data_IF_208097558545
#
_entry.id   IF_208097558545
#
_cell.length_a   1.000
_cell.length_b   1.000
_cell.length_c   1.000
_cell.angle_alpha   90.00
_cell.angle_beta   90.00
_cell.angle_gamma   90.00
#
_symmetry.space_group_name_H-M   'P 1'
#
loop_
_entity.id
_entity.type
_entity.pdbx_description
1 polymer ?
#
# COMPACT_ATOMS: atom_id res chain seq x y z
N UNK A 1 -0.23 -7.86 -7.68
CA UNK A 1 0.95 -7.24 -8.16
C UNK A 1 1.55 -6.04 -7.59
N UNK A 2 0.61 -4.84 -8.97
CA UNK A 2 1.05 -3.59 -8.13
C UNK A 2 1.72 -2.83 -7.08
N UNK A 3 0.58 -3.66 -6.06
CA UNK A 3 0.95 -2.71 -4.63
C UNK A 3 2.37 -3.03 -4.42
N UNK A 4 2.69 -4.65 -4.50
CA UNK A 4 4.38 -4.99 -3.95
C UNK A 4 5.41 -4.39 -5.15
N UNK A 5 4.47 -4.39 -6.37
CA UNK A 5 5.51 -3.61 -6.84
C UNK A 5 6.08 -2.02 -6.74
N UNK A 6 5.24 -0.95 -6.35
CA UNK A 6 5.42 -0.04 -5.93
C UNK A 6 5.90 -0.09 -4.18
N UNK A 7 6.03 -1.09 -3.60
CA UNK A 7 6.60 -1.26 -2.38
C UNK A 7 8.07 -1.59 -2.37
N UNK A 8 8.37 -2.14 -3.64
CA UNK A 8 9.81 -2.45 -4.27
C UNK A 8 10.32 -1.43 -4.70
N UNK A 9 9.61 -0.32 -5.35
CA UNK A 9 10.66 0.59 -5.88
C UNK A 9 10.18 1.95 -4.78
N UNK A 10 9.73 1.61 -3.67
CA UNK A 10 9.87 2.54 -2.38
C UNK A 10 11.48 1.77 -1.68
N UNK A 11 11.40 0.71 -1.30
CA UNK A 11 12.66 0.33 -0.98
C UNK A 11 13.72 0.95 -2.38
N UNK A 12 13.84 0.67 -3.17
CA UNK A 12 14.55 1.46 -4.43
C UNK A 12 15.05 2.62 -4.13
N UNK A 13 14.21 3.45 -3.65
CA UNK A 13 14.33 4.72 -3.92
C UNK A 13 14.64 5.17 -2.17
N UNK A 14 14.51 4.45 -0.88
CA UNK A 14 15.12 4.60 0.08
C UNK A 14 16.97 4.37 0.14
N UNK A 15 17.25 2.91 -0.83
CA UNK A 15 18.30 2.43 -1.05
C UNK A 15 19.31 3.65 -2.02
N UNK A 16 18.79 4.31 -2.56
CA UNK A 16 19.51 5.40 -3.83
C UNK A 16 19.37 6.48 -2.34
N UNK A 17 18.65 6.75 -1.84
CA UNK A 17 18.64 8.21 -1.36
C UNK A 17 19.90 8.23 -0.29
N UNK A 18 19.47 6.88 0.89
CA UNK A 18 20.29 7.19 2.15
C UNK A 18 21.74 6.82 1.90
N UNK A 19 21.70 5.44 0.57
CA UNK A 19 22.82 4.99 0.84
C UNK A 19 23.77 5.42 -0.38
N UNK A 20 22.97 5.44 -1.41
CA UNK A 20 23.99 6.31 -2.59
C UNK A 20 24.29 4.84 -3.59
N UNK A 21 23.04 3.55 -3.29
CA UNK A 21 22.96 2.79 -3.77
C UNK A 21 21.86 2.40 -5.12
N UNK A 22 21.99 2.04 -6.20
CA UNK A 22 20.96 1.60 -7.08
C UNK A 22 21.01 0.34 -7.37
N UNK A 23 19.45 -0.09 -6.74
CA UNK A 23 19.16 -1.56 -7.09
C UNK A 23 19.12 -2.09 -8.33
N UNK A 24 19.75 -3.15 -8.29
CA UNK A 24 20.03 -4.27 -9.86
C UNK A 24 18.89 -4.50 -10.63
N UNK A 25 18.63 -5.22 -9.53
CA UNK A 25 17.13 -5.64 -9.59
C UNK A 25 16.17 -5.69 -8.77
N UNK A 26 14.25 -5.64 -9.16
CA UNK A 26 13.52 -5.85 -7.71
C UNK A 26 12.31 -6.97 -8.05
N UNK A 27 12.79 -7.84 -6.90
CA UNK A 27 13.01 -8.82 -6.61
C UNK A 27 11.53 -9.43 -5.50
N UNK A 28 10.67 -10.39 -5.99
CA UNK A 28 9.69 -10.53 -4.84
C UNK A 28 9.77 -12.26 -4.71
N UNK A 29 9.82 -12.40 -3.61
CA UNK A 29 9.70 -14.05 -3.01
C UNK A 29 8.80 -14.75 -2.46
N UNK A 30 7.78 -15.44 -3.09
CA UNK A 30 7.06 -15.96 -2.74
C UNK A 30 7.20 -17.28 -1.94
N UNK A 31 7.48 -17.13 -0.37
CA UNK A 31 7.25 -18.01 0.88
C UNK A 31 6.65 -19.58 0.77
N UNK A 32 5.24 -18.91 0.03
CA UNK A 32 4.45 -20.16 -0.30
C UNK A 32 4.42 -20.68 -1.14
N UNK A 33 5.18 -20.61 -2.12
CA UNK A 33 5.37 -21.48 -3.18
C UNK A 33 6.17 -22.58 -2.71
N UNK A 34 5.98 -23.74 -3.00
CA UNK A 34 6.49 -24.90 -3.01
C UNK A 34 7.95 -24.78 -3.74
N UNK A 35 7.60 -24.77 -5.12
CA UNK A 35 9.01 -24.97 -6.28
C UNK A 35 9.85 -23.75 -6.24
N UNK A 36 10.83 -24.39 -5.37
CA UNK A 36 11.77 -22.59 -5.68
C UNK A 36 12.40 -22.16 -7.21
N UNK A 37 11.56 -23.00 -8.27
CA UNK A 37 12.08 -22.05 -9.48
C UNK A 37 11.14 -21.40 -9.82
N UNK A 38 9.92 -21.39 -9.26
CA UNK A 38 8.48 -20.67 -9.78
C UNK A 38 8.53 -19.48 -8.12
N UNK A 39 9.13 -19.64 -7.21
CA UNK A 39 9.05 -18.68 -5.92
C UNK A 39 9.29 -17.11 -6.23
N UNK A 40 10.32 -17.36 -7.25
CA UNK A 40 10.94 -15.65 -7.39
C UNK A 40 10.36 -14.50 -8.98
N UNK A 41 9.99 -13.83 -8.32
CA UNK A 41 9.27 -12.82 -9.67
C UNK A 41 10.34 -11.70 -9.69
N UNK A 42 10.21 -11.17 -10.83
CA UNK A 42 11.19 -10.26 -11.30
C UNK A 42 10.23 -8.95 -11.36
N UNK A 43 10.45 -8.29 -11.05
CA UNK A 43 10.05 -6.86 -11.47
C UNK A 43 11.14 -5.66 -12.62
N UNK A 44 10.47 -4.60 -13.70
CA UNK A 44 11.09 -4.11 -14.20
C UNK A 44 11.73 -2.77 -13.05
N UNK A 45 13.28 -2.63 -13.08
CA UNK A 45 13.94 -1.27 -12.35
C UNK A 45 13.29 -0.29 -13.54
N UNK A 46 12.45 0.58 -13.18
CA UNK A 46 12.15 2.02 -13.86
C UNK A 46 12.43 3.19 -13.06
N UNK A 47 13.64 4.16 -13.27
CA UNK A 47 13.68 4.93 -12.55
C UNK A 47 12.57 5.90 -11.97
N UNK A 48 11.99 6.40 -13.03
CA UNK A 48 11.06 7.40 -13.22
C UNK A 48 9.74 6.92 -12.14
N UNK A 49 9.56 5.47 -12.22
CA UNK A 49 8.45 4.70 -11.09
C UNK A 49 9.07 5.36 -9.75
N UNK A 50 10.49 4.64 -9.47
CA UNK A 50 11.20 5.13 -7.91
C UNK A 50 10.99 6.47 -8.09
N UNK A 51 11.63 7.43 -8.57
CA UNK A 51 10.92 8.31 -8.07
C UNK A 51 9.40 8.75 -8.06
N UNK A 52 8.42 8.56 -8.78
CA UNK A 52 7.06 8.26 -8.64
C UNK A 52 6.64 7.92 -7.10
N UNK A 53 7.50 6.88 -7.05
CA UNK A 53 7.03 6.27 -5.44
C UNK A 53 7.44 6.48 -4.55
N UNK A 54 8.41 7.17 -4.29
CA UNK A 54 9.28 8.61 -3.07
C UNK A 54 8.19 9.75 -3.08
N UNK A 55 7.72 10.01 -4.27
CA UNK A 55 7.29 11.44 -4.10
C UNK A 55 5.72 11.26 -3.51
N UNK A 56 4.89 10.14 -3.98
CA UNK A 56 3.97 9.43 -3.31
C UNK A 56 3.37 8.97 -1.98
N UNK A 57 4.94 8.93 -1.60
CA UNK A 57 5.14 8.54 0.20
C UNK A 57 4.95 9.71 0.92
N UNK A 58 6.36 10.60 0.17
CA UNK A 58 6.36 11.79 0.90
C UNK A 58 4.55 12.62 1.16
N UNK A 59 4.28 12.43 0.05
CA UNK A 59 2.68 13.35 0.07
C UNK A 59 1.98 12.18 1.22
N UNK A 60 2.15 11.15 1.08
CA UNK A 60 1.31 10.63 2.47
C UNK A 60 1.73 10.92 3.91
N UNK A 61 2.96 10.62 3.90
CA UNK A 61 3.89 11.25 5.29
C UNK A 61 3.27 12.91 5.48
N UNK A 62 2.96 13.22 4.34
CA UNK A 62 2.70 14.88 5.30
C UNK A 62 1.27 15.10 5.41
N UNK A 63 -0.03 14.13 4.85
CA UNK A 63 -1.24 13.82 4.71
C UNK A 63 -1.39 13.36 6.75
N UNK A 64 -0.07 12.40 7.03
CA UNK A 64 -0.27 11.63 8.22
C UNK A 64 0.11 13.08 9.74
N UNK A 65 1.49 13.74 9.14
CA UNK A 65 2.22 14.68 10.04
C UNK A 65 1.04 15.65 10.65
N UNK A 66 0.47 16.27 9.79
CA UNK A 66 -0.65 17.12 9.15
C UNK A 66 -2.09 16.63 9.60
N UNK A 67 -2.19 15.40 10.62
CA UNK A 67 -3.61 14.65 10.85
C UNK A 67 -4.52 14.52 10.07
N UNK A 68 -4.13 14.71 8.92
CA UNK A 68 -5.12 15.14 7.57
C UNK A 68 -5.87 13.72 7.42
N UNK A 69 -7.03 12.97 8.03
CA UNK A 69 -7.85 11.61 7.55
C UNK A 69 -8.68 11.52 6.94
N UNK A 70 -9.41 12.51 6.25
CA UNK A 70 -10.47 13.07 5.51
C UNK A 70 -10.51 11.81 4.75
N UNK A 71 -11.82 11.12 4.77
CA UNK A 71 -11.85 10.33 3.55
C UNK A 71 -12.51 10.94 2.30
N UNK A 72 -12.03 11.40 1.81
CA UNK A 72 -12.48 11.97 0.77
C UNK A 72 -12.87 11.65 -0.72
N UNK A 73 -12.51 10.15 -0.65
CA UNK A 73 -12.95 9.19 -1.43
C UNK A 73 -13.22 8.00 -0.85
N UNK A 74 -14.53 7.74 -0.75
CA UNK A 74 -14.67 6.20 -0.13
C UNK A 74 -14.13 5.07 -1.06
N UNK A 75 -13.20 4.25 -0.51
CA UNK A 75 -12.41 3.25 -1.30
C UNK A 75 -13.76 2.28 -2.04
N UNK A 76 -12.73 1.28 -2.77
CA UNK A 76 -13.80 0.24 -2.75
C UNK A 76 -14.50 -0.93 -1.99
N UNK A 77 -15.84 -1.52 -2.37
CA UNK A 77 -16.41 -1.85 -1.50
C UNK A 77 -15.53 -3.63 -0.63
N UNK A 78 -15.06 -3.88 -2.23
CA UNK A 78 -14.12 -5.27 -1.28
C UNK A 78 -12.87 -4.28 -0.54
N UNK A 79 -12.38 -3.44 -0.36
CA UNK A 79 -11.33 -2.76 0.60
C UNK A 79 -11.90 -2.55 1.92
N UNK A 80 -12.88 -1.93 2.13
CA UNK A 80 -13.93 -1.64 3.11
C UNK A 80 -14.15 -2.88 3.82
N UNK A 81 -14.40 -3.96 3.12
CA UNK A 81 -14.83 -5.57 3.89
C UNK A 81 -13.81 -6.17 3.91
N UNK A 82 -12.80 -6.01 3.76
CA UNK A 82 -11.20 -6.23 4.49
C UNK A 82 -10.67 -5.57 5.41
N UNK A 83 -11.28 -4.30 5.68
CA UNK A 83 -10.93 -3.27 7.14
C UNK A 83 -10.92 -3.52 8.39
N UNK A 84 -10.47 -3.48 9.03
CA UNK A 84 -10.39 -3.14 10.59
C UNK A 84 -11.43 -2.17 10.94
N UNK A 85 -11.25 -1.06 10.32
CA UNK A 85 -11.87 0.11 10.22
C UNK A 85 -13.26 0.31 9.96
N UNK A 86 -13.22 -0.72 9.43
CA UNK A 86 -15.19 -0.42 8.70
C UNK A 86 -16.21 -0.14 9.76
N UNK A 87 -16.24 -0.79 10.69
CA UNK A 87 -17.79 -0.79 11.91
C UNK A 87 -17.31 0.89 12.39
N UNK A 88 -16.05 1.43 12.33
CA UNK A 88 -15.56 3.00 12.56
C UNK A 88 -16.32 3.76 11.81
N UNK A 89 -16.30 3.63 10.68
CA UNK A 89 -16.75 4.15 9.33
C UNK A 89 -18.12 4.19 9.13
N UNK A 90 -18.72 3.04 9.37
CA UNK A 90 -19.65 2.74 9.50
C UNK A 90 -20.96 3.86 10.50
N UNK A 91 -20.39 3.78 11.74
CA UNK A 91 -20.74 4.43 13.03
C UNK A 91 -20.58 5.82 12.31
N UNK A 92 -19.44 6.41 12.04
CA UNK A 92 -18.98 7.87 11.55
C UNK A 92 -19.81 8.69 10.22
N UNK A 93 -20.80 7.55 9.83
CA UNK A 93 -21.77 7.75 8.40
C UNK A 93 -20.67 7.43 7.22
N UNK A 94 -19.14 7.32 7.05
CA UNK A 94 -18.39 7.40 6.00
C UNK A 94 -19.14 5.90 5.09
N UNK A 95 -19.46 5.07 5.48
CA UNK A 95 -20.23 4.09 4.65
C UNK A 95 -21.29 3.70 5.15
N UNK A 96 -22.38 3.22 4.25
CA UNK A 96 -23.55 2.40 4.75
C UNK A 96 -23.36 0.75 4.99
N UNK A 97 -23.22 0.81 6.32
CA UNK A 97 -23.87 -0.73 6.94
C UNK A 97 -25.23 -1.22 6.79
N UNK A 98 -25.24 -2.66 7.29
CA UNK A 98 -26.63 -3.04 7.42
C UNK A 98 -26.60 -2.89 8.42
N UNK A 99 -27.97 -3.29 9.50
CA UNK A 99 -28.20 -2.84 10.68
C UNK A 99 -27.64 -4.10 11.73
N UNK A 100 -27.08 -5.25 10.90
CA UNK A 100 -26.69 -6.58 11.82
C UNK A 100 -25.31 -6.53 11.58
N UNK A 101 -23.89 -5.27 11.25
CA UNK A 101 -22.93 -5.33 11.38
C UNK A 101 -22.55 -4.29 12.07
N UNK A 102 -23.54 -3.06 12.47
CA UNK A 102 -23.14 -2.23 13.40
C UNK A 102 -24.00 -2.70 14.92
N UNK A 103 -22.99 -3.74 14.90
CA UNK A 103 -23.02 -3.66 16.62
C UNK A 103 -23.75 -3.15 17.57
N UNK A 104 -24.69 -3.73 18.44
CA UNK A 104 -25.53 -2.92 19.15
C UNK A 104 -24.41 -2.93 20.70
N UNK A 105 -24.53 -1.75 21.30
CA UNK A 105 -23.61 -1.70 22.60
C UNK A 105 -24.52 -2.70 23.33
#
# INVERSE_FOLDING_TARGET
LDSYYKQLCIYAHILERRYGKRAERLLLYWTGEPRREDALMEFPYRPEIVDEAGLHFDHVVEQILNKNYDIKKVPERKVCKECDLRVYCGREGVIQLGEKEIGDR
#
